data_IF_490808201504
#
_entry.id   IF_490808201504
#
_cell.length_a   1.000
_cell.length_b   1.000
_cell.length_c   1.000
_cell.angle_alpha   90.00
_cell.angle_beta   90.00
_cell.angle_gamma   90.00
#
_symmetry.space_group_name_H-M   'P 1'
#
loop_
_entity.id
_entity.type
_entity.pdbx_description
1 polymer ?
#
# COMPACT_ATOMS: atom_id res chain seq x y z
N UNK A 1 34.95 -16.75 -4.65
CA UNK A 1 34.43 -15.83 -6.45
C UNK A 1 34.66 -14.05 -5.27
N UNK A 2 35.55 -13.27 -6.15
CA UNK A 2 34.89 -11.94 -5.43
C UNK A 2 33.66 -10.52 -5.61
N UNK A 3 32.98 -11.13 -4.46
CA UNK A 3 31.87 -10.44 -4.81
C UNK A 3 31.69 -10.29 -3.16
N UNK A 4 30.56 -9.06 -2.32
CA UNK A 4 30.27 -8.57 -0.88
C UNK A 4 30.10 -10.05 -0.39
N UNK A 5 29.46 -11.14 -1.24
CA UNK A 5 28.94 -12.41 -0.16
C UNK A 5 30.22 -13.02 -0.04
N UNK A 6 30.89 -13.00 -0.74
CA UNK A 6 32.41 -13.62 -0.12
C UNK A 6 33.20 -12.99 0.55
N UNK A 7 33.02 -11.67 0.67
CA UNK A 7 33.86 -10.98 1.80
C UNK A 7 33.34 -11.20 2.99
N UNK A 8 31.95 -11.27 3.12
CA UNK A 8 31.07 -11.64 4.31
C UNK A 8 31.55 -13.03 4.74
N UNK A 9 31.57 -13.81 3.84
CA UNK A 9 32.02 -15.58 4.18
C UNK A 9 33.25 -15.54 4.59
N UNK A 10 34.68 -14.93 4.22
CA UNK A 10 35.65 -14.98 4.91
C UNK A 10 35.84 -13.85 6.21
N UNK A 11 35.09 -13.24 6.59
CA UNK A 11 34.76 -12.82 7.74
C UNK A 11 34.01 -13.26 8.70
N UNK A 12 33.19 -14.42 8.37
CA UNK A 12 32.53 -15.37 9.38
C UNK A 12 33.91 -16.28 9.30
N UNK A 13 34.69 -16.80 8.74
CA UNK A 13 35.37 -17.76 9.39
C UNK A 13 37.00 -17.72 9.43
N UNK A 14 37.48 -16.56 9.89
CA UNK A 14 38.84 -16.36 9.69
C UNK A 14 38.40 -15.81 11.42
N UNK A 15 38.77 -16.56 12.20
CA UNK A 15 38.80 -15.89 13.81
C UNK A 15 37.74 -16.34 15.16
N UNK A 16 36.51 -17.74 14.78
CA UNK A 16 35.26 -17.42 15.23
C UNK A 16 35.47 -18.76 16.34
N UNK A 17 35.67 -18.28 17.42
CA UNK A 17 36.12 -19.49 18.65
C UNK A 17 34.81 -20.43 18.89
N UNK A 18 33.58 -19.79 18.74
CA UNK A 18 32.40 -20.33 19.94
C UNK A 18 30.85 -20.03 18.87
N UNK A 19 30.17 -20.53 18.45
CA UNK A 19 28.70 -20.87 17.88
C UNK A 19 27.89 -19.24 18.62
N UNK A 20 28.27 -18.73 19.64
CA UNK A 20 27.77 -18.02 19.81
C UNK A 20 27.85 -16.32 19.08
N UNK A 21 28.85 -16.55 18.73
CA UNK A 21 29.68 -14.99 18.03
C UNK A 21 28.66 -15.12 17.08
N UNK A 22 28.86 -16.51 16.12
CA UNK A 22 27.69 -15.86 14.92
C UNK A 22 26.66 -15.77 14.90
N UNK A 23 25.85 -16.07 16.24
CA UNK A 23 24.73 -15.89 16.34
C UNK A 23 24.35 -14.34 16.62
N UNK A 24 24.89 -13.93 17.49
CA UNK A 24 24.67 -12.30 17.72
C UNK A 24 25.10 -11.37 16.63
N UNK A 25 26.71 -12.08 15.32
CA UNK A 25 26.60 -11.18 14.49
C UNK A 25 25.38 -11.46 13.37
N UNK A 26 24.50 -12.81 13.02
CA UNK A 26 23.47 -12.49 12.26
C UNK A 26 22.20 -12.05 12.52
N UNK A 27 22.05 -11.67 14.53
CA UNK A 27 21.09 -10.84 14.68
C UNK A 27 21.43 -9.61 14.50
N UNK A 28 23.07 -9.22 14.45
CA UNK A 28 22.76 -7.53 14.18
C UNK A 28 22.78 -7.40 12.58
N UNK A 29 23.31 -7.76 11.21
CA UNK A 29 22.87 -8.06 10.29
C UNK A 29 21.38 -7.93 10.04
N UNK A 30 20.33 -8.96 10.68
CA UNK A 30 19.31 -8.74 10.44
C UNK A 30 18.73 -7.76 10.72
N UNK A 31 18.66 -7.02 12.19
CA UNK A 31 18.47 -5.84 12.81
C UNK A 31 18.71 -4.57 11.83
N UNK A 32 19.86 -4.68 11.16
CA UNK A 32 20.50 -3.28 10.25
C UNK A 32 19.53 -3.51 8.97
N UNK A 33 18.90 -4.33 8.44
CA UNK A 33 18.16 -4.62 6.84
C UNK A 33 16.38 -4.35 7.28
N UNK A 34 16.00 -5.04 8.30
CA UNK A 34 14.64 -4.67 8.77
C UNK A 34 14.15 -3.57 8.52
N UNK A 35 14.99 -2.19 8.62
CA UNK A 35 14.54 -0.58 8.49
C UNK A 35 14.06 -0.45 7.78
N UNK A 36 14.77 -1.18 6.65
CA UNK A 36 14.53 -0.63 4.80
C UNK A 36 13.23 -1.35 4.62
N UNK A 37 13.10 -2.93 4.74
CA UNK A 37 11.77 -3.53 4.95
C UNK A 37 10.29 -2.85 5.24
N UNK A 38 10.66 -2.18 6.76
CA UNK A 38 9.48 -1.70 7.39
C UNK A 38 8.74 -0.56 6.84
N UNK A 39 10.41 0.33 6.25
CA UNK A 39 9.63 1.52 5.97
C UNK A 39 8.88 1.54 4.54
N UNK A 40 9.29 0.59 3.40
CA UNK A 40 8.82 0.18 2.61
C UNK A 40 6.90 -0.01 2.72
N UNK A 41 6.65 -0.99 3.55
CA UNK A 41 5.89 -2.13 4.04
C UNK A 41 4.78 -0.76 4.90
N UNK A 42 5.12 0.49 5.43
CA UNK A 42 4.70 1.05 5.94
C UNK A 42 4.03 2.28 5.13
N UNK A 43 5.24 2.44 4.08
CA UNK A 43 4.41 3.31 2.46
C UNK A 43 3.02 2.83 2.28
N UNK A 44 3.31 1.80 1.52
CA UNK A 44 2.26 0.43 1.16
C UNK A 44 0.71 0.41 1.61
N UNK A 45 1.17 0.51 3.16
CA UNK A 45 -0.30 0.57 3.93
C UNK A 45 -0.95 1.98 4.39
N UNK A 46 -0.14 2.82 3.71
CA UNK A 46 -0.68 4.43 3.73
C UNK A 46 -1.19 4.42 2.63
N UNK A 47 -0.88 4.05 1.54
CA UNK A 47 -1.39 3.80 -0.02
C UNK A 47 -2.91 3.76 0.06
N UNK A 48 -2.52 1.93 0.10
CA UNK A 48 -3.94 1.29 0.68
C UNK A 48 -5.26 1.77 1.90
N UNK A 49 -4.59 2.38 2.57
CA UNK A 49 -5.37 2.84 3.53
C UNK A 49 -6.37 4.18 3.31
N UNK A 50 -5.45 4.68 2.25
CA UNK A 50 -5.89 6.19 1.38
C UNK A 50 -6.59 5.91 0.51
N UNK A 51 -6.55 4.59 0.07
CA UNK A 51 -7.39 4.40 -1.50
C UNK A 51 -9.37 4.48 -1.48
N UNK A 52 -9.54 3.74 -0.43
CA UNK A 52 -10.86 3.87 0.13
C UNK A 52 -11.44 5.13 0.06
N UNK A 53 -10.11 5.99 0.54
CA UNK A 53 -11.08 7.21 0.97
C UNK A 53 -10.47 8.59 -0.28
N UNK A 54 -9.88 7.89 -1.54
CA UNK A 54 -10.21 8.46 -2.88
C UNK A 54 -11.33 8.47 -3.63
N UNK A 55 -11.89 7.03 -3.29
CA UNK A 55 -12.76 6.54 -3.63
C UNK A 55 -14.23 7.47 -3.43
N UNK A 56 -14.32 7.74 -1.90
CA UNK A 56 -15.26 8.36 -1.40
C UNK A 56 -15.04 9.63 -1.56
N UNK A 57 -13.96 10.40 -1.98
CA UNK A 57 -13.81 11.70 -2.87
C UNK A 57 -14.16 11.70 -4.07
N UNK A 58 -14.34 10.59 -4.89
CA UNK A 58 -15.05 10.41 -6.38
C UNK A 58 -16.46 10.44 -6.03
N UNK A 59 -17.16 10.08 -5.51
CA UNK A 59 -18.89 9.88 -4.86
C UNK A 59 -18.86 11.57 -5.36
N UNK A 60 -18.44 12.43 -4.24
CA UNK A 60 -18.56 13.70 -4.17
C UNK A 60 -18.51 14.48 -4.82
N UNK A 61 -17.13 14.43 -5.71
CA UNK A 61 -17.19 15.03 -7.38
C UNK A 61 -18.51 14.52 -8.47
N UNK A 62 -18.47 13.43 -8.47
CA UNK A 62 -19.61 12.54 -9.05
C UNK A 62 -21.11 13.31 -8.94
N UNK A 63 -21.20 13.80 -8.25
CA UNK A 63 -22.52 14.23 -7.37
C UNK A 63 -22.48 15.94 -7.50
N UNK A 64 -21.30 16.17 -7.46
CA UNK A 64 -20.81 17.25 -7.80
C UNK A 64 -21.12 18.16 -9.05
N UNK A 65 -20.85 16.92 -10.43
CA UNK A 65 -20.76 17.56 -11.31
C UNK A 65 -22.57 17.35 -11.88
N UNK A 66 -23.37 16.34 -11.52
CA UNK A 66 -24.73 16.27 -11.44
C UNK A 66 -25.34 17.37 -11.04
N UNK A 67 -25.05 17.57 -10.01
CA UNK A 67 -25.61 19.30 -9.68
C UNK A 67 -25.73 20.46 -10.31
N UNK A 68 -24.01 20.59 -11.02
CA UNK A 68 -23.59 21.55 -11.95
C UNK A 68 -24.65 21.15 -13.26
N UNK A 69 -24.82 20.02 -13.62
CA UNK A 69 -25.74 19.76 -14.72
C UNK A 69 -27.26 20.18 -14.86
N UNK A 70 -27.79 19.77 -13.82
CA UNK A 70 -29.31 19.82 -13.31
C UNK A 70 -29.35 21.38 -12.93
N UNK A 71 -28.40 22.65 -12.51
CA UNK A 71 -28.51 24.05 -12.49
C UNK A 71 -28.66 24.99 -13.85
N UNK A 72 -27.86 24.46 -14.68
CA UNK A 72 -27.51 24.35 -16.69
C UNK A 72 -29.14 24.30 -17.24
N UNK A 73 -30.00 24.15 -16.80
CA UNK A 73 -31.04 23.50 -17.91
C UNK A 73 -31.79 22.63 -17.59
N UNK A 74 -31.78 21.24 -16.87
CA UNK A 74 -32.25 19.63 -17.23
C UNK A 74 -33.40 19.68 -17.69
N UNK A 75 -34.23 19.64 -18.25
CA UNK A 75 -35.71 19.11 -18.99
C UNK A 75 -36.07 17.36 -18.88
N UNK A 76 -34.42 16.94 -18.30
CA UNK A 76 -34.19 15.39 -18.01
C UNK A 76 -33.41 15.72 -16.67
N UNK A 77 -33.83 15.75 -15.79
CA UNK A 77 -33.80 15.59 -14.22
C UNK A 77 -33.83 14.18 -14.02
N UNK A 78 -34.52 13.18 -13.70
CA UNK A 78 -34.65 11.90 -13.64
C UNK A 78 -33.45 11.14 -14.04
N UNK A 79 -33.33 10.97 -15.71
CA UNK A 79 -32.23 10.55 -16.14
C UNK A 79 -30.93 11.31 -15.94
N UNK A 80 -30.27 12.66 -15.12
CA UNK A 80 -29.16 12.75 -15.03
C UNK A 80 -29.03 12.70 -13.72
N UNK A 81 -29.86 12.36 -12.85
CA UNK A 81 -29.67 12.28 -11.64
C UNK A 81 -29.70 10.54 -11.08
N UNK A 82 -30.20 9.74 -11.98
CA UNK A 82 -29.81 7.97 -11.95
C UNK A 82 -28.80 8.20 -12.40
N UNK A 83 -28.30 8.70 -13.77
CA UNK A 83 -26.73 8.57 -13.72
C UNK A 83 -25.46 9.22 -12.77
N UNK A 84 -26.01 10.28 -12.27
CA UNK A 84 -25.20 10.50 -11.54
C UNK A 84 -24.71 9.98 -9.61
N UNK A 85 -25.71 9.46 -9.56
CA UNK A 85 -26.05 8.24 -8.50
C UNK A 85 -25.19 7.00 -8.74
N UNK A 86 -25.41 6.74 -10.17
CA UNK A 86 -25.01 5.33 -10.44
C UNK A 86 -23.55 5.35 -10.63
N UNK A 87 -22.97 6.83 -10.99
CA UNK A 87 -21.61 6.92 -11.18
C UNK A 87 -20.79 7.33 -10.26
N UNK A 88 -21.43 7.77 -8.99
CA UNK A 88 -21.01 7.99 -7.58
C UNK A 88 -20.90 5.90 -6.70
N UNK A 89 -21.63 5.28 -7.63
CA UNK A 89 -21.35 3.86 -6.52
C UNK A 89 -19.79 2.88 -6.75
N UNK A 90 -19.72 3.40 -8.53
CA UNK A 90 -18.54 2.92 -8.69
C UNK A 90 -17.25 3.04 -8.25
N UNK A 91 -16.83 4.18 -8.10
CA UNK A 91 -14.94 4.70 -7.45
C UNK A 91 -15.25 4.17 -6.02
N UNK A 92 -16.13 3.70 -5.21
CA UNK A 92 -16.07 3.16 -3.74
C UNK A 92 -15.86 1.84 -3.69
N UNK A 93 -16.63 1.26 -4.77
CA UNK A 93 -16.53 -0.45 -4.82
C UNK A 93 -14.79 -0.65 -5.28
N UNK A 94 -14.34 0.28 -6.08
CA UNK A 94 -12.96 0.37 -6.71
C UNK A 94 -11.59 0.02 -5.61
N UNK A 95 -12.19 1.20 -4.87
CA UNK A 95 -11.02 1.59 -4.03
C UNK A 95 -11.11 0.63 -2.93
N UNK A 96 -12.05 0.46 -2.89
CA UNK A 96 -12.43 -1.10 -1.62
C UNK A 96 -12.02 -2.01 -2.25
N UNK A 97 -12.00 -2.56 -3.58
CA UNK A 97 -11.07 -3.66 -4.26
C UNK A 97 -9.58 -4.00 -4.40
N UNK A 98 -9.04 -2.66 -4.07
CA UNK A 98 -7.35 -2.23 -3.95
C UNK A 98 -7.09 -2.73 -2.77
N UNK A 99 -8.32 -1.84 -2.07
CA UNK A 99 -7.56 -1.68 -0.37
C UNK A 99 -7.60 -3.33 -0.05
N UNK A 100 -8.54 -4.23 -0.20
CA UNK A 100 -8.77 -5.30 0.32
C UNK A 100 -7.51 -6.33 0.45
N UNK A 101 -6.72 -6.93 -0.67
CA UNK A 101 -6.03 -7.41 -0.87
C UNK A 101 -4.70 -6.55 -0.70
N UNK A 102 -4.51 -5.53 -0.77
CA UNK A 102 -3.32 -4.51 -0.11
C UNK A 102 -3.22 -4.23 1.36
N UNK A 103 -4.14 -4.55 2.17
CA UNK A 103 -4.02 -4.65 3.59
C UNK A 103 -3.53 -6.05 3.82
N UNK A 104 -4.78 -7.43 3.12
CA UNK A 104 -3.68 -8.70 3.45
C UNK A 104 -2.24 -8.70 2.97
N UNK A 105 -2.09 -8.07 1.78
CA UNK A 105 -0.63 -8.66 1.42
C UNK A 105 -0.04 -7.75 2.22
N UNK A 106 0.24 -6.17 3.44
CA UNK A 106 0.47 -6.03 4.33
C UNK A 106 1.04 -6.80 5.67
N UNK A 107 -0.32 -7.31 6.02
CA UNK A 107 -0.36 -7.92 6.90
C UNK A 107 0.51 -9.26 7.07
N UNK A 108 0.50 -9.91 5.81
CA UNK A 108 1.15 -11.31 5.33
C UNK A 108 2.47 -11.06 5.44
N UNK A 109 3.34 -9.61 4.98
CA UNK A 109 4.48 -9.45 4.92
C UNK A 109 4.88 -8.90 6.53
N UNK A 110 4.32 -8.47 7.29
CA UNK A 110 4.43 -7.95 8.77
C UNK A 110 4.71 -8.94 9.53
N UNK A 111 4.49 -10.35 9.02
CA UNK A 111 4.19 -11.61 9.94
C UNK A 111 5.69 -12.61 9.71
#
# INVERSE_FOLDING_TARGET
GKGEIGEIIRYTQDEVTSIHEIHNRFAEVVVSKMPYIDRNITFINILVTAAPLIGLLGTVMGMLMTFQSIGAGGGEMAEMMAKGISAALFPPEVGLCIAIPGLLMVHLLKR
#
